data_IF_206014720312
#
_entry.id   IF_206014720312
#
_cell.length_a   1.000
_cell.length_b   1.000
_cell.length_c   1.000
_cell.angle_alpha   90.00
_cell.angle_beta   90.00
_cell.angle_gamma   90.00
#
_symmetry.space_group_name_H-M   'P 1'
#
loop_
_entity.id
_entity.type
_entity.pdbx_description
1 polymer ?
#
# COMPACT_ATOMS: atom_id res chain seq x y z
N UNK A 1 -18.86 0.31 -19.03
CA UNK A 1 -18.27 0.28 -17.26
C UNK A 1 -16.80 -0.61 -18.01
N UNK A 2 -15.90 0.36 -18.53
CA UNK A 2 -14.63 -0.48 -19.24
C UNK A 2 -13.88 -1.13 -17.64
N UNK A 3 -13.67 -2.02 -17.23
CA UNK A 3 -13.04 -2.51 -16.35
C UNK A 3 -11.71 -2.38 -16.72
N UNK A 4 -10.32 -1.98 -16.34
CA UNK A 4 -9.61 -1.18 -16.79
C UNK A 4 -8.46 -2.48 -17.00
N UNK A 5 -8.28 -3.11 -18.44
CA UNK A 5 -7.07 -4.28 -18.48
C UNK A 5 -6.06 -3.57 -18.33
N UNK A 6 -5.61 -3.61 -16.84
CA UNK A 6 -4.22 -3.27 -16.47
C UNK A 6 -4.23 -5.11 -16.25
N UNK A 7 -3.43 -5.85 -17.61
CA UNK A 7 -2.79 -7.39 -17.25
C UNK A 7 -1.97 -7.20 -16.13
N UNK A 8 -2.26 -8.48 -15.76
CA UNK A 8 -1.40 -8.77 -14.60
C UNK A 8 -0.03 -8.63 -14.36
N UNK A 9 0.55 -8.66 -16.06
CA UNK A 9 2.21 -8.86 -16.57
C UNK A 9 2.78 -7.92 -16.42
N UNK A 10 1.47 -6.54 -16.56
CA UNK A 10 2.13 -5.30 -16.93
C UNK A 10 2.57 -4.88 -15.17
N UNK A 11 1.78 -5.32 -14.32
CA UNK A 11 2.29 -5.46 -12.34
C UNK A 11 3.57 -5.35 -12.64
N UNK A 12 3.75 -7.24 -13.01
CA UNK A 12 4.87 -7.72 -13.09
C UNK A 12 6.56 -7.19 -13.90
N UNK A 13 5.75 -7.12 -14.98
CA UNK A 13 7.23 -6.37 -15.70
C UNK A 13 7.34 -4.91 -15.52
N UNK A 14 6.78 -3.89 -14.84
CA UNK A 14 7.27 -2.94 -13.98
C UNK A 14 7.75 -3.09 -12.69
N UNK A 15 7.43 -4.23 -12.04
CA UNK A 15 8.21 -4.67 -11.12
C UNK A 15 9.69 -4.69 -11.58
N UNK A 16 10.50 -4.96 -12.17
CA UNK A 16 11.77 -5.87 -12.24
C UNK A 16 12.61 -4.71 -12.42
N UNK A 17 11.88 -3.52 -13.10
CA UNK A 17 13.08 -2.22 -12.86
C UNK A 17 12.47 -1.31 -12.41
N UNK A 18 11.19 -1.05 -11.43
CA UNK A 18 11.37 -0.25 -10.53
C UNK A 18 12.03 -0.71 -9.10
N UNK A 19 12.60 -0.12 -8.79
CA UNK A 19 13.86 0.30 -7.70
C UNK A 19 13.12 -0.04 -6.49
N UNK A 20 13.59 -0.70 -5.87
CA UNK A 20 13.40 -1.53 -5.10
C UNK A 20 12.86 -0.10 -3.77
N UNK A 21 13.47 0.58 -3.86
CA UNK A 21 12.74 2.34 -3.82
C UNK A 21 12.18 2.80 -3.60
N UNK A 22 11.41 3.03 -5.10
CA UNK A 22 10.12 2.90 -5.29
C UNK A 22 8.81 2.08 -5.51
N UNK A 23 9.21 0.78 -4.90
CA UNK A 23 8.36 0.02 -3.99
C UNK A 23 7.73 0.41 -2.51
N UNK A 24 8.71 0.76 -1.77
CA UNK A 24 9.21 1.22 -0.92
C UNK A 24 8.45 2.69 -0.21
N UNK A 25 8.61 3.60 -1.59
CA UNK A 25 8.37 4.94 -1.44
C UNK A 25 6.65 5.48 -1.66
N UNK A 26 6.17 3.98 -2.52
CA UNK A 26 4.80 3.88 -2.92
C UNK A 26 4.00 3.51 -1.06
N UNK A 27 4.71 2.22 -0.71
CA UNK A 27 4.16 1.94 0.72
C UNK A 27 3.74 2.67 1.38
N UNK A 28 4.99 4.02 1.65
CA UNK A 28 5.14 4.85 2.55
C UNK A 28 4.52 6.10 2.42
N UNK A 29 4.02 6.50 0.94
CA UNK A 29 3.01 7.55 0.65
C UNK A 29 1.83 6.97 0.82
N UNK A 30 1.07 5.55 0.65
CA UNK A 30 -0.20 5.22 0.82
C UNK A 30 -0.67 5.39 2.33
N UNK A 31 0.41 4.84 2.94
CA UNK A 31 0.11 4.82 4.58
C UNK A 31 0.13 6.63 5.43
N UNK A 32 1.04 7.05 4.41
CA UNK A 32 1.01 8.62 4.81
C UNK A 32 -0.66 9.09 4.53
N UNK A 33 -0.47 8.80 2.87
CA UNK A 33 -1.94 9.53 2.47
C UNK A 33 -3.39 8.93 3.27
N UNK A 34 -3.00 7.58 3.77
CA UNK A 34 -4.24 6.90 4.68
C UNK A 34 -4.32 7.35 5.75
N UNK A 35 -3.14 7.72 6.79
CA UNK A 35 -2.98 8.27 8.06
C UNK A 35 -3.65 9.85 8.08
N UNK A 36 -3.03 10.88 7.34
CA UNK A 36 -3.77 11.87 6.95
C UNK A 36 -5.31 11.80 6.54
N UNK A 37 -5.56 10.78 6.33
CA UNK A 37 -7.42 10.60 5.50
C UNK A 37 -8.04 10.28 6.82
N UNK A 38 -7.74 9.81 7.72
CA UNK A 38 -7.93 9.07 8.89
C UNK A 38 -8.21 9.74 10.06
N UNK A 39 -9.53 10.14 10.47
CA UNK A 39 -10.06 10.93 11.73
C UNK A 39 -9.88 10.53 13.11
N UNK A 40 -9.09 9.34 13.20
CA UNK A 40 -9.70 8.34 14.06
C UNK A 40 -8.39 8.41 14.97
N UNK A 41 -8.91 9.33 16.33
CA UNK A 41 -8.16 9.04 17.67
C UNK A 41 -7.29 8.02 18.19
N UNK A 42 -7.50 7.02 18.10
CA UNK A 42 -7.24 5.68 18.72
C UNK A 42 -6.33 5.30 17.35
N UNK A 43 -5.33 5.41 17.36
CA UNK A 43 -3.41 4.99 16.71
C UNK A 43 -4.16 3.66 16.87
N UNK A 44 -4.64 2.43 17.69
CA UNK A 44 -4.55 1.10 17.08
C UNK A 44 -5.21 0.84 16.52
N UNK A 45 -6.91 1.50 16.46
CA UNK A 45 -7.92 1.26 14.99
C UNK A 45 -7.53 1.60 13.91
N UNK A 46 -6.32 3.42 14.01
CA UNK A 46 -6.07 3.85 12.44
C UNK A 46 -5.02 3.32 12.36
N UNK A 47 -3.92 1.88 12.29
CA UNK A 47 -3.20 1.44 12.06
C UNK A 47 -4.05 -0.17 11.76
N UNK A 48 -4.51 -0.35 12.29
CA UNK A 48 -5.34 -1.61 11.73
C UNK A 48 -6.34 -0.88 10.32
N UNK A 49 -6.86 0.20 10.51
CA UNK A 49 -7.37 0.35 8.98
C UNK A 49 -6.46 0.73 7.74
N UNK A 50 -4.99 0.55 8.26
CA UNK A 50 -4.55 1.26 7.46
C UNK A 50 -3.82 -0.10 6.76
N UNK A 51 -3.41 -0.72 7.24
CA UNK A 51 -2.79 -2.50 7.66
C UNK A 51 -4.20 -3.26 6.36
N UNK A 52 -5.53 -3.18 7.12
CA UNK A 52 -6.55 -3.75 6.08
C UNK A 52 -6.56 -3.37 5.00
N UNK A 53 -6.16 -1.80 4.97
CA UNK A 53 -6.20 -1.05 3.23
C UNK A 53 -5.20 -1.27 2.22
N UNK A 54 -3.80 -1.88 2.88
CA UNK A 54 -3.08 -1.97 2.08
C UNK A 54 -3.06 -3.63 1.73
N UNK A 55 -3.35 -4.30 2.69
CA UNK A 55 -3.88 -6.14 2.79
C UNK A 55 -5.07 -6.27 1.68
N UNK A 56 -5.70 -4.97 1.08
CA UNK A 56 -6.73 -5.21 0.14
C UNK A 56 -6.70 -5.14 -1.45
N UNK A 57 -5.44 -4.34 -1.14
CA UNK A 57 -4.10 -3.89 -2.31
C UNK A 57 -3.86 -5.04 -2.72
N UNK A 58 -3.21 -6.19 -1.68
CA UNK A 58 -2.57 -7.31 -2.43
C UNK A 58 -0.92 -7.11 -1.86
N UNK A 59 -0.57 -5.73 -0.94
CA UNK A 59 0.48 -5.87 -0.85
C UNK A 59 0.63 -6.75 0.50
N UNK A 60 1.92 -6.59 0.63
CA UNK A 60 2.24 -8.05 1.93
C UNK A 60 2.34 -7.32 3.41
N UNK A 61 1.87 -8.21 4.32
CA UNK A 61 1.58 -8.25 5.41
C UNK A 61 3.11 -7.49 6.25
N UNK A 62 4.03 -8.46 5.89
CA UNK A 62 5.61 -7.97 6.73
C UNK A 62 5.80 -6.62 6.12
N UNK A 63 5.53 -6.40 4.71
CA UNK A 63 6.23 -5.05 4.58
C UNK A 63 5.09 -3.87 4.77
N UNK A 64 3.93 -4.02 5.02
CA UNK A 64 3.21 -3.47 5.87
C UNK A 64 3.93 -3.08 7.47
N UNK A 65 4.16 -3.73 8.15
CA UNK A 65 4.64 -3.84 9.46
C UNK A 65 6.03 -2.83 9.43
N UNK A 66 6.62 -3.33 8.88
CA UNK A 66 8.21 -3.12 8.72
C UNK A 66 8.04 -1.60 8.38
N UNK A 67 6.44 -0.92 7.53
CA UNK A 67 6.66 0.84 6.95
C UNK A 67 6.07 1.60 8.12
N UNK A 68 5.44 1.00 9.50
CA UNK A 68 4.43 1.30 10.10
C UNK A 68 5.23 1.48 11.66
N UNK A 69 6.31 0.75 11.47
CA UNK A 69 7.24 0.35 12.44
C UNK A 69 8.12 1.89 12.99
#
# INVERSE_FOLDING_TARGET
>A
LKQKQISPYLIKKGLQEIDDNLYQKTIKYLIEKKNCSIKEQNSYKKRKKIIDFLLQKGYEYQLIIENLA
#
